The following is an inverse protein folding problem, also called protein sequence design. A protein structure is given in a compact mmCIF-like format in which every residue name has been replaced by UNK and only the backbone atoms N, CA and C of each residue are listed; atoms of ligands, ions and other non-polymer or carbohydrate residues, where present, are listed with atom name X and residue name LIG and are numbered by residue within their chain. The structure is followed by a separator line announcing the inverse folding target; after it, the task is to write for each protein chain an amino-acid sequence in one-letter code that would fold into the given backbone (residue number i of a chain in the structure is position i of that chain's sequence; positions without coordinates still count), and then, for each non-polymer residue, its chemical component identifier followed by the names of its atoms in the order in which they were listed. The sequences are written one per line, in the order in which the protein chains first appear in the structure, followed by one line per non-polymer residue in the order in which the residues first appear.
data_IF_339800015644
#
_entry.id   IF_339800015644
#
_cell.length_a   1.000
_cell.length_b   1.000
_cell.length_c   1.000
_cell.angle_alpha   90.00
_cell.angle_beta   90.00
_cell.angle_gamma   90.00
#
_symmetry.space_group_name_H-M   'P 1'
#
loop_
_entity.id
_entity.type
_entity.pdbx_description
1 polymer ?
#
# COMPACT_ATOMS: atom_id res chain seq x y z
N UNK A 1 24.09 3.00 12.44
CA UNK A 1 23.02 2.26 11.55
C UNK A 1 23.94 1.47 10.59
N UNK A 2 23.79 0.16 10.77
CA UNK A 2 24.45 -0.44 9.62
C UNK A 2 23.40 -0.50 8.40
N UNK A 3 23.47 -1.09 7.07
CA UNK A 3 22.34 -0.69 6.50
C UNK A 3 21.40 -2.38 6.52
N UNK A 4 21.59 -3.08 7.51
CA UNK A 4 20.44 -4.00 8.00
C UNK A 4 19.83 -3.40 8.53
N UNK A 5 20.27 -2.44 9.79
CA UNK A 5 19.16 -1.97 10.37
C UNK A 5 18.20 -0.79 9.67
N UNK A 6 18.82 0.01 8.25
CA UNK A 6 17.75 0.50 7.81
C UNK A 6 16.95 0.13 6.52
N UNK A 7 17.09 -1.10 6.39
CA UNK A 7 16.60 -2.10 5.40
C UNK A 7 15.23 -2.64 6.17
N UNK A 8 15.48 -3.25 7.54
CA UNK A 8 14.60 -3.25 8.32
C UNK A 8 13.87 -2.59 8.88
N UNK A 9 14.14 -1.26 9.10
CA UNK A 9 13.20 0.47 9.12
C UNK A 9 12.51 0.35 8.04
N UNK A 10 12.54 0.27 7.06
CA UNK A 10 11.89 0.46 5.59
C UNK A 10 10.84 -0.44 5.33
N UNK A 11 11.59 -2.05 5.93
CA UNK A 11 10.42 -3.17 5.72
C UNK A 11 9.62 -2.64 6.78
N UNK A 12 9.90 -2.22 8.15
CA UNK A 12 8.70 -2.18 9.00
C UNK A 12 7.52 -1.40 8.39
N UNK A 13 8.39 0.38 7.96
CA UNK A 13 7.13 0.90 7.47
C UNK A 13 6.59 0.30 6.77
N UNK A 14 6.82 -0.20 5.44
CA UNK A 14 6.41 -1.11 4.55
C UNK A 14 5.05 -1.58 5.10
N UNK A 15 5.01 -2.51 6.21
CA UNK A 15 4.37 -3.38 6.71
C UNK A 15 3.22 -2.48 6.95
N UNK A 16 3.93 -1.26 8.09
CA UNK A 16 2.69 -0.39 8.57
C UNK A 16 1.90 0.12 7.70
N UNK A 17 2.11 0.61 6.32
CA UNK A 17 1.94 0.92 5.58
C UNK A 17 0.48 0.47 4.74
N UNK A 18 1.41 -0.58 4.39
CA UNK A 18 0.50 -2.01 4.15
C UNK A 18 -0.60 -2.63 4.62
N UNK A 19 -0.59 -2.67 6.11
CA UNK A 19 -1.85 -2.93 7.29
C UNK A 19 -2.69 -1.57 6.76
N UNK A 20 -2.28 -0.27 7.26
CA UNK A 20 -3.31 0.58 7.51
C UNK A 20 -3.95 0.68 6.14
N UNK A 21 -3.30 0.24 4.93
CA UNK A 21 -3.79 0.78 3.55
C UNK A 21 -4.89 -0.47 3.45
N UNK A 22 -4.35 -1.98 3.11
CA UNK A 22 -5.14 -2.92 3.61
C UNK A 22 -6.33 -3.42 4.43
N UNK A 23 -5.86 -2.89 5.36
CA UNK A 23 -7.28 -2.95 6.17
C UNK A 23 -8.21 -1.58 5.67
N UNK A 24 -8.36 -0.48 5.72
CA UNK A 24 -8.99 0.62 4.95
C UNK A 24 -9.56 -0.16 3.47
N UNK A 25 -9.04 -1.04 2.44
CA UNK A 25 -9.40 -1.50 1.45
C UNK A 25 -10.66 -2.38 1.57
N UNK A 26 -10.28 -3.09 2.98
CA UNK A 26 -10.96 -3.98 3.20
C UNK A 26 -12.15 -3.55 3.69
N UNK A 27 -12.21 -2.32 4.56
CA UNK A 27 -13.51 -1.71 4.92
C UNK A 27 -14.51 -1.14 4.14
N UNK A 28 -13.19 -0.49 3.17
CA UNK A 28 -14.01 0.07 1.73
C UNK A 28 -15.15 -1.03 1.06
N UNK A 29 -14.55 -2.02 0.46
CA UNK A 29 -15.20 -3.60 0.11
C UNK A 29 -16.00 -3.71 0.53
N UNK A 30 -16.02 -3.53 2.24
CA UNK A 30 -17.39 -4.18 2.83
C UNK A 30 -18.35 -3.31 2.98
N UNK A 31 -18.15 -1.94 2.94
CA UNK A 31 -19.08 -1.18 2.57
C UNK A 31 -19.32 -1.22 1.26
N UNK A 32 -18.85 -1.74 -0.04
CA UNK A 32 -19.09 -1.73 -1.30
C UNK A 32 -20.58 -2.97 -1.26
N UNK A 33 -20.26 -3.82 -0.67
CA UNK A 33 -21.04 -5.21 -0.42
C UNK A 33 -22.43 -4.72 0.13
N UNK A 34 -21.99 -4.33 1.28
CA UNK A 34 -23.41 -3.46 1.85
C UNK A 34 -24.44 -2.67 1.28
N UNK A 35 -23.13 -1.67 0.40
CA UNK A 35 -24.12 -0.71 -0.66
C UNK A 35 -25.09 -1.53 -1.57
N UNK A 36 -24.23 -3.22 -2.19
CA UNK A 36 -24.92 -3.83 -2.96
C UNK A 36 -26.19 -4.46 -2.57
N UNK A 37 -26.29 -4.30 -1.03
CA UNK A 37 -27.66 -5.53 -0.36
C UNK A 37 -27.16 -6.76 -0.41
N UNK A 38 -26.14 -7.72 -0.92
CA UNK A 38 -24.82 -8.64 -0.85
C UNK A 38 -24.83 -9.01 0.37
N UNK A 39 -24.71 -10.62 0.53
CA UNK A 39 -24.49 -10.94 1.71
C UNK A 39 -23.01 -10.96 1.82
N UNK A 40 -22.24 -10.13 2.63
CA UNK A 40 -21.14 -9.94 3.52
C UNK A 40 -20.32 -11.38 4.13
N UNK A 41 -20.19 -12.36 2.78
CA UNK A 41 -19.55 -13.32 3.06
C UNK A 41 -17.79 -13.57 3.10
N UNK A 42 -17.75 -12.55 4.08
CA UNK A 42 -16.05 -12.16 3.80
C UNK A 42 -15.59 -12.83 4.82
N UNK A 43 -14.76 -13.53 4.72
CA UNK A 43 -13.82 -14.90 5.48
C UNK A 43 -12.35 -14.07 5.99
N UNK A 44 -12.30 -14.28 7.09
CA UNK A 44 -11.01 -13.85 8.21
C UNK A 44 -9.82 -14.13 7.70
N UNK A 45 -9.61 -15.37 6.81
CA UNK A 45 -8.75 -15.60 5.82
C UNK A 45 -8.41 -14.85 4.19
N UNK A 46 -9.58 -14.59 3.67
CA UNK A 46 -9.64 -13.53 2.94
C UNK A 46 -8.86 -12.13 3.24
N UNK A 47 -9.27 -11.65 4.22
CA UNK A 47 -9.03 -10.13 4.55
C UNK A 47 -7.40 -10.45 4.76
N UNK A 48 -6.80 -11.43 5.70
CA UNK A 48 -5.46 -11.68 5.76
C UNK A 48 -4.68 -11.95 4.73
N UNK A 49 -5.27 -12.80 3.42
CA UNK A 49 -4.54 -12.56 2.13
C UNK A 49 -4.65 -11.51 1.82
N UNK A 50 -5.36 -10.48 1.63
CA UNK A 50 -5.43 -9.00 1.07
C UNK A 50 -4.29 -8.34 1.96
N UNK A 51 -4.09 -7.86 2.90
CA UNK A 51 -3.19 -7.26 4.08
C UNK A 51 -1.90 -7.49 3.61
N UNK A 52 -1.57 -9.09 3.35
CA UNK A 52 -0.64 -9.64 3.27
C UNK A 52 -0.22 -9.28 2.01
N UNK A 53 -0.80 -9.77 0.51
CA UNK A 53 -0.89 -8.76 -0.84
C UNK A 53 -0.16 -7.64 -0.71
N UNK A 54 -0.83 -6.69 0.35
CA UNK A 54 -0.47 -5.40 0.06
C UNK A 54 0.92 -5.25 0.46
N UNK A 55 1.08 -5.63 2.23
CA UNK A 55 2.01 -6.03 2.40
C UNK A 55 3.39 -5.90 1.78
N UNK A 56 3.26 -7.03 0.91
CA UNK A 56 4.52 -8.16 0.34
C UNK A 56 4.76 -6.96 -1.26
N UNK A 57 3.69 -6.64 -1.63
CA UNK A 57 4.06 -6.22 -2.83
C UNK A 57 5.21 -4.75 -2.71
N UNK A 58 4.95 -3.88 -1.40
CA UNK A 58 5.07 -2.84 -1.09
C UNK A 58 7.04 -3.02 -0.20
N UNK A 59 7.43 -4.22 0.37
CA UNK A 59 8.65 -4.43 1.16
C UNK A 59 9.64 -4.56 0.11
N UNK A 60 9.61 -4.69 -1.48
CA UNK A 60 10.86 -4.10 -2.42
C UNK A 60 11.40 -2.75 -2.80
N UNK A 61 9.95 -2.07 -2.97
CA UNK A 61 9.70 -0.86 -3.10
C UNK A 61 10.54 0.00 -1.88
N UNK A 62 9.85 -0.41 -0.74
CA UNK A 62 10.47 0.43 0.67
C UNK A 62 12.25 -0.03 0.95
N UNK A 63 12.30 -1.62 0.81
CA UNK A 63 13.75 -1.85 1.10
C UNK A 63 15.33 -0.66 0.24
N UNK A 64 13.77 -0.54 -0.95
CA UNK A 64 14.91 0.42 -2.13
C UNK A 64 14.81 1.82 -1.97
N UNK A 65 14.23 2.60 -1.68
CA UNK A 65 14.17 3.51 -0.42
C UNK A 65 15.60 3.45 0.23
N UNK A 66 15.61 2.81 1.09
CA UNK A 66 16.94 2.59 2.25
C UNK A 66 18.57 2.85 1.32
N UNK A 67 18.41 1.89 0.27
CA UNK A 67 19.57 1.39 0.11
C UNK A 67 19.69 1.63 -1.88
N UNK A 68 19.10 1.91 -2.87
CA UNK A 68 18.80 2.72 -3.57
C UNK A 68 18.59 3.80 -4.14
N UNK A 69 18.52 4.18 -5.98
CA UNK A 69 18.59 5.67 -6.01
C UNK A 69 17.06 5.59 -6.12
N UNK A 70 16.45 7.03 -5.53
CA UNK A 70 14.64 7.24 -5.65
C UNK A 70 14.09 7.22 -7.00
N UNK A 71 14.68 6.90 -8.13
CA UNK A 71 14.08 6.25 -9.58
C UNK A 71 13.94 5.38 -9.14
N UNK A 72 14.76 4.07 -8.90
CA UNK A 72 14.72 2.68 -8.43
C UNK A 72 13.09 2.29 -7.15
N UNK A 73 13.11 3.51 -6.07
CA UNK A 73 12.59 3.15 -4.97
C UNK A 73 11.02 3.23 -5.88
N UNK A 74 10.54 4.57 -6.70
CA UNK A 74 9.86 4.86 -6.62
C UNK A 74 8.90 3.61 -7.72
N UNK A 75 9.85 3.51 -8.78
CA UNK A 75 9.59 1.89 -10.30
C UNK A 75 8.93 0.89 -8.94
N UNK A 76 9.94 0.27 -7.95
CA UNK A 76 9.87 -0.40 -7.38
C UNK A 76 7.91 -0.29 -6.52
N UNK A 77 8.15 0.53 -6.35
CA UNK A 77 6.89 0.79 -5.62
C UNK A 77 5.23 1.06 -6.47
N UNK A 78 5.63 1.94 -7.15
CA UNK A 78 4.32 1.80 -8.31
C UNK A 78 4.20 0.78 -9.18
N UNK A 79 5.26 -0.58 -9.45
CA UNK A 79 5.16 -1.57 -9.67
C UNK A 79 4.54 -2.50 -8.54
N UNK A 80 4.51 -2.58 -7.45
CA UNK A 80 3.75 -2.97 -6.59
C UNK A 80 2.37 -2.90 -6.35
N UNK A 81 2.24 -1.23 -7.17
CA UNK A 81 0.80 -0.73 -6.67
C UNK A 81 -0.21 -1.37 -7.63
N UNK A 82 0.71 -1.36 -9.06
CA UNK A 82 0.40 -1.95 -10.42
C UNK A 82 0.17 -3.62 -10.42
N UNK A 83 0.61 -4.68 -9.52
CA UNK A 83 0.86 -5.34 -9.69
C UNK A 83 -0.75 -5.78 -8.54
N UNK A 84 -1.11 -5.25 -7.42
CA UNK A 84 -2.27 -4.90 -6.60
C UNK A 84 -3.64 -5.01 -7.57
N UNK A 85 -3.66 -4.30 -9.06
CA UNK A 85 -4.64 -3.94 -9.44
C UNK A 85 -5.49 -5.69 -10.11
N UNK A 86 -4.74 -6.19 -10.05
CA UNK A 86 -4.92 -7.35 -10.91
C UNK A 86 -5.51 -8.47 -9.81
N UNK A 87 -5.31 -8.60 -8.80
CA UNK A 87 -6.30 -9.07 -7.82
C UNK A 87 -7.75 -8.33 -7.01
N UNK A 88 -7.17 -6.81 -7.25
CA UNK A 88 -8.29 -6.39 -6.81
C UNK A 88 -9.46 -6.20 -7.87
N UNK A 89 -9.45 -6.38 -9.45
CA UNK A 89 -9.81 -6.49 -10.39
C UNK A 89 -10.58 -8.02 -10.35
N UNK A 90 -9.84 -8.68 -9.94
CA UNK A 90 -10.56 -10.33 -9.95
C UNK A 90 -11.73 -10.39 -8.90
N UNK A 91 -11.49 -9.68 -8.04
CA UNK A 91 -12.39 -9.34 -6.43
C UNK A 91 -13.24 -8.67 -7.19
N UNK A 92 -13.22 -7.50 -7.54
CA UNK A 92 -14.09 -6.68 -8.42
C UNK A 92 -14.77 -7.50 -9.15
N UNK A 93 -14.66 -8.29 -10.17
CA UNK A 93 -15.34 -8.98 -11.40
C UNK A 93 -16.38 -9.58 -10.64
N UNK A 94 -15.94 -10.83 -9.65
CA UNK A 94 -16.56 -11.96 -8.95
C UNK A 94 -17.72 -11.39 -8.07
N UNK A 95 -17.40 -9.78 -7.61
CA UNK A 95 -18.63 -8.83 -6.75
C UNK A 95 -19.75 -8.83 -7.79
N UNK A 96 -19.25 -8.00 -9.03
CA UNK A 96 -19.82 -6.97 -9.89
C UNK A 96 -20.94 -8.59 -10.21
N UNK A 97 -20.56 -9.56 -10.86
CA UNK A 97 -21.10 -10.60 -11.16
C UNK A 97 -22.03 -10.89 -10.58
N UNK A 98 -22.12 -11.30 -8.89
CA UNK A 98 -23.19 -11.14 -8.15
C UNK A 98 -24.36 -10.43 -8.01
N UNK A 99 -24.00 -8.93 -8.14
CA UNK A 99 -24.86 -7.81 -8.26
C UNK A 99 -25.81 -8.24 -8.83
N UNK A 100 -26.96 -8.76 -8.21
CA UNK A 100 -28.17 -8.41 -8.92
C UNK A 100 -28.55 -7.20 -9.36
N UNK A 101 -30.10 -6.62 -9.75
CA UNK A 101 -30.62 -5.45 -10.40
C UNK A 101 -30.60 -4.33 -9.37
N UNK A 102 -29.45 -3.34 -9.23
CA UNK A 102 -29.12 -2.44 -8.53
C UNK A 102 -30.06 -1.00 -9.18
N UNK A 103 -30.50 -0.68 -8.22
CA UNK A 103 -31.40 0.68 -8.06
C UNK A 103 -29.95 1.32 -8.63
N UNK A 104 -30.50 2.52 -8.96
CA UNK A 104 -29.76 4.59 -9.27
C UNK A 104 -28.16 4.49 -7.94
N UNK A 105 -29.83 3.94 -6.77
CA UNK A 105 -28.13 4.72 -5.85
C UNK A 105 -27.52 3.91 -5.49
N UNK A 106 -27.83 2.54 -5.26
CA UNK A 106 -27.08 0.88 -5.11
C UNK A 106 -25.81 1.20 -6.40
N UNK A 107 -25.97 1.40 -7.59
CA UNK A 107 -25.24 1.62 -8.93
C UNK A 107 -23.84 2.87 -8.39
N UNK A 108 -24.37 4.22 -8.35
CA UNK A 108 -24.09 5.33 -7.62
C UNK A 108 -22.93 4.80 -6.17
N UNK A 109 -23.25 4.24 -5.21
CA UNK A 109 -22.45 3.66 -4.33
C UNK A 109 -21.86 2.87 -4.41
N UNK A 110 -21.68 1.99 -5.04
CA UNK A 110 -21.38 0.75 -5.44
C UNK A 110 -19.49 1.57 -6.39
N UNK A 111 -20.27 2.28 -7.32
CA UNK A 111 -18.97 2.88 -8.17
C UNK A 111 -18.60 3.80 -7.07
N UNK A 112 -18.98 4.62 -6.41
CA UNK A 112 -17.87 5.56 -5.40
C UNK A 112 -17.21 4.72 -4.44
N UNK A 113 -17.28 3.79 -3.94
CA UNK A 113 -16.66 2.98 -3.10
C UNK A 113 -15.97 2.19 -3.83
N UNK A 114 -16.14 1.78 -4.71
CA UNK A 114 -14.90 0.77 -5.85
C UNK A 114 -13.84 1.68 -6.13
N UNK A 115 -14.55 2.94 -6.55
CA UNK A 115 -13.58 4.05 -6.78
C UNK A 115 -12.21 4.42 -5.86
N UNK A 116 -13.17 4.32 -4.85
CA UNK A 116 -12.47 4.67 -3.36
C UNK A 116 -11.16 3.58 -3.34
N UNK A 117 -11.72 2.46 -2.94
CA UNK A 117 -10.64 1.15 -3.35
C UNK A 117 -9.73 0.91 -4.11
N UNK A 118 -9.95 1.74 -5.33
CA UNK A 118 -8.60 1.79 -6.53
C UNK A 118 -7.73 3.16 -6.28
N UNK A 119 -8.61 3.85 -5.47
CA UNK A 119 -7.59 5.14 -5.04
C UNK A 119 -6.48 5.05 -3.64
N UNK A 120 -7.59 4.07 -2.88
CA UNK A 120 -6.18 3.70 -2.17
C UNK A 120 -4.79 2.73 -2.78
N UNK A 121 -4.82 2.75 -3.82
CA UNK A 121 -3.67 2.03 -4.68
C UNK A 121 -2.92 2.49 -4.86
N UNK A 122 -3.69 4.13 -5.43
CA UNK A 122 -2.74 5.03 -5.73
C UNK A 122 -2.26 5.54 -4.74
N UNK A 123 -2.53 6.07 -3.61
CA UNK A 123 -2.02 6.53 -2.46
C UNK A 123 -1.16 5.64 -1.62
N UNK A 124 -1.47 4.45 -1.90
CA UNK A 124 -0.21 3.62 -0.98
C UNK A 124 0.94 3.68 -1.87
N UNK A 125 1.76 3.55 -2.51
CA UNK A 125 3.26 4.28 -2.93
C UNK A 125 3.64 5.18 -2.78
N UNK A 126 2.79 6.35 -1.94
CA UNK A 126 3.23 7.95 -1.35
C UNK A 126 3.25 7.46 0.02
N UNK A 127 2.42 6.69 0.40
CA UNK A 127 2.17 6.67 1.57
C UNK A 127 3.07 5.98 2.54
N UNK A 128 3.80 4.86 1.43
CA UNK A 128 4.83 3.55 1.96
C UNK A 128 6.07 4.66 1.62
N UNK A 129 5.96 4.96 0.70
CA UNK A 129 7.50 6.25 0.08
C UNK A 129 7.77 7.05 2.04
N UNK A 130 6.53 7.82 2.29
CA UNK A 130 6.17 8.97 3.09
C UNK A 130 7.15 8.20 4.49
N UNK A 131 6.73 7.49 4.96
CA UNK A 131 7.02 6.36 5.98
C UNK A 131 8.30 5.70 5.91
N UNK A 132 8.79 4.58 5.38
CA UNK A 132 10.47 4.68 4.72
C UNK A 132 11.05 5.71 5.06
N UNK A 133 10.84 7.25 4.21
CA UNK A 133 11.48 8.10 4.72
C UNK A 133 11.75 8.91 6.19
N UNK A 134 10.41 8.54 6.47
CA UNK A 134 10.56 9.35 8.46
C UNK A 134 11.16 7.99 8.82
N UNK A 135 10.88 6.74 8.73
CA UNK A 135 11.41 5.94 10.07
C UNK A 135 12.79 4.94 9.73
N UNK A 136 13.92 5.39 8.67
CA UNK A 136 14.91 5.28 8.78
C UNK A 136 15.92 5.64 7.53
N UNK A 137 15.53 5.65 6.35
CA UNK A 137 16.20 5.52 4.98
C UNK A 137 17.09 6.39 4.09
N UNK A 138 17.23 7.73 4.48
CA UNK A 138 17.42 9.38 3.57
C UNK A 138 19.06 9.62 4.80
N UNK A 139 20.11 9.69 4.24
CA UNK A 139 21.54 10.68 5.14
C UNK A 139 20.87 11.67 4.42
N UNK A 140 20.06 13.09 5.21
CA UNK A 140 20.09 14.39 4.94
C UNK A 140 21.42 14.11 3.97
N UNK A 141 21.10 14.84 2.57
CA UNK A 141 22.19 15.46 1.79
C UNK A 141 22.68 17.18 2.69
N UNK A 142 24.11 17.08 2.86
CA UNK A 142 24.40 17.65 3.79
C UNK A 142 25.25 17.73 5.30
N UNK A 143 24.78 16.15 5.71
CA UNK A 143 25.79 16.18 6.46
C UNK A 143 27.40 15.45 6.32
N UNK A 144 27.98 16.67 6.10
CA UNK A 144 29.49 17.51 5.94
C UNK A 144 29.79 16.10 6.79
N UNK A 145 30.68 15.37 7.07
CA UNK A 145 31.65 15.05 8.08
C UNK A 145 32.58 16.22 7.77
N UNK A 146 32.48 17.03 9.30
CA UNK A 146 33.21 17.67 10.11
C UNK A 146 34.72 17.30 9.73
N UNK A 147 35.27 17.30 8.94
CA UNK A 147 36.50 16.54 9.24
C UNK A 147 36.99 18.00 10.49
N UNK A 148 37.83 17.05 11.50
CA UNK A 148 38.67 17.40 12.50
C UNK A 148 40.00 17.63 11.69
N UNK A 149 40.11 18.85 11.03
CA UNK A 149 41.22 19.64 10.37
C UNK A 149 41.98 19.95 12.14
N UNK A 150 42.95 19.08 12.20
CA UNK A 150 43.98 18.84 13.27
C UNK A 150 44.50 20.78 13.71
N UNK A 151 44.08 20.94 14.99
CA UNK A 151 44.56 21.84 15.78
C UNK A 151 45.99 21.16 16.22
N UNK A 152 47.12 22.26 15.84
CA UNK A 152 48.38 21.92 16.28
C UNK A 152 48.40 21.35 17.42
#
# INVERSE_FOLDING_TARGET
MSTLTRSAAAAAAAIVAGVAVGVLARILMRLTTVAAAGDAGFSWSGSAGIVTLYVVAMIPGAVAVAVARRGVAVALLTAGSIFLCVPAVGVASEEIGDLGDLGTVGTVAVAVLGGAVFATLVVLPVVTFRFARRFGAVPRPGATPVARVGAP
#
